data_IF_417463140147
#
_entry.id   IF_417463140147
#
_cell.length_a   1.000
_cell.length_b   1.000
_cell.length_c   1.000
_cell.angle_alpha   90.00
_cell.angle_beta   90.00
_cell.angle_gamma   90.00
#
_symmetry.space_group_name_H-M   'P 1'
#
loop_
_entity.id
_entity.type
_entity.pdbx_description
1 polymer ?
#
# COMPACT_ATOMS: atom_id res chain seq x y z
N UNK A 1 -9.10 0.64 -13.29
CA UNK A 1 -7.77 1.35 -13.02
C UNK A 1 -6.89 -0.09 -12.53
N UNK A 2 -7.63 -0.58 -11.37
CA UNK A 2 -7.18 -1.74 -10.48
C UNK A 2 -6.59 -2.62 -10.76
N UNK A 3 -7.34 -3.29 -11.80
CA UNK A 3 -6.96 -4.69 -12.43
C UNK A 3 -6.11 -5.17 -13.73
N UNK A 4 -5.43 -3.84 -13.71
CA UNK A 4 -4.41 -3.49 -14.68
C UNK A 4 -2.68 -3.64 -14.40
N UNK A 5 -3.13 -3.57 -12.69
CA UNK A 5 -1.68 -3.48 -12.16
C UNK A 5 -1.40 -5.14 -11.75
N UNK A 6 -2.48 -5.68 -11.14
CA UNK A 6 -2.40 -7.23 -11.19
C UNK A 6 -2.06 -7.87 -12.50
N UNK A 7 -3.01 -7.81 -13.21
CA UNK A 7 -2.60 -8.05 -14.84
C UNK A 7 -0.74 -7.98 -15.03
N UNK A 8 -0.62 -6.93 -15.00
CA UNK A 8 0.64 -6.51 -14.99
C UNK A 8 1.70 -7.13 -14.45
N UNK A 9 1.56 -7.47 -12.86
CA UNK A 9 2.65 -8.48 -12.40
C UNK A 9 2.64 -9.27 -13.11
N UNK A 10 0.99 -10.12 -12.75
CA UNK A 10 1.05 -11.60 -13.33
C UNK A 10 1.74 -12.00 -14.87
N UNK A 11 1.38 -11.36 -15.73
CA UNK A 11 2.29 -10.68 -17.08
C UNK A 11 4.08 -11.11 -16.90
N UNK A 12 4.47 -9.96 -15.84
CA UNK A 12 6.18 -9.73 -15.74
C UNK A 12 6.49 -11.24 -15.43
N UNK A 13 6.01 -11.97 -14.22
CA UNK A 13 6.05 -13.03 -13.71
C UNK A 13 6.01 -14.10 -14.25
N UNK A 14 5.40 -13.79 -15.29
CA UNK A 14 4.65 -15.24 -16.28
C UNK A 14 3.89 -16.31 -15.47
N UNK A 15 2.65 -16.12 -14.62
CA UNK A 15 2.05 -16.25 -14.13
C UNK A 15 0.32 -16.34 -14.32
N UNK A 16 -0.36 -16.99 -14.26
CA UNK A 16 -1.92 -17.14 -14.26
C UNK A 16 -2.36 -16.64 -12.99
N UNK A 17 -3.10 -15.10 -12.66
CA UNK A 17 -3.55 -15.34 -11.55
C UNK A 17 -5.57 -15.53 -12.03
N UNK A 18 -6.10 -16.36 -10.67
CA UNK A 18 -7.58 -16.38 -11.01
C UNK A 18 -8.42 -15.29 -10.78
N UNK A 19 -9.65 -14.84 -11.32
CA UNK A 19 -10.46 -13.79 -10.77
C UNK A 19 -10.46 -13.97 -9.43
N UNK A 20 -10.46 -14.76 -8.63
CA UNK A 20 -10.63 -14.91 -7.19
C UNK A 20 -9.79 -14.38 -6.24
N UNK A 21 -8.59 -14.87 -6.94
CA UNK A 21 -7.24 -14.42 -6.34
C UNK A 21 -6.82 -12.56 -6.66
N UNK A 22 -7.45 -12.45 -8.07
CA UNK A 22 -7.09 -11.20 -7.93
C UNK A 22 -7.97 -10.16 -7.11
N UNK A 23 -9.24 -10.42 -6.67
CA UNK A 23 -10.33 -9.82 -5.89
C UNK A 23 -9.08 -9.91 -4.06
N UNK A 24 -8.77 -11.00 -3.76
CA UNK A 24 -7.60 -10.99 -2.39
C UNK A 24 -6.51 -10.41 -2.48
N UNK A 25 -6.13 -9.91 -3.75
CA UNK A 25 -4.47 -9.08 -3.86
C UNK A 25 -5.46 -8.09 -3.85
N UNK A 26 -6.38 -7.46 -4.23
CA UNK A 26 -7.30 -5.85 -4.29
C UNK A 26 -7.50 -5.92 -2.46
N UNK A 27 -8.11 -6.72 -1.92
CA UNK A 27 -8.28 -6.67 -0.66
C UNK A 27 -6.86 -6.60 0.01
N UNK A 28 -6.10 -7.38 -0.10
CA UNK A 28 -4.73 -6.77 0.78
C UNK A 28 -3.85 -5.89 0.38
N UNK A 29 -3.83 -5.16 -0.84
CA UNK A 29 -2.92 -4.33 -1.16
C UNK A 29 -4.04 -3.04 -0.44
N UNK A 30 -5.38 -3.10 -0.47
CA UNK A 30 -6.29 -1.54 0.61
C UNK A 30 -5.99 -2.01 1.79
N UNK A 31 -5.84 -3.01 2.25
CA UNK A 31 -5.63 -2.85 3.74
C UNK A 31 -3.98 -2.55 4.08
N UNK A 32 -3.14 -3.30 3.49
CA UNK A 32 -1.94 -2.69 3.37
C UNK A 32 -1.42 -0.94 3.43
N UNK A 33 -2.16 -0.83 2.03
CA UNK A 33 -1.86 0.86 1.87
C UNK A 33 -3.11 1.78 3.13
N UNK A 34 -4.13 1.56 3.93
CA UNK A 34 -4.57 1.30 5.03
C UNK A 34 -4.19 2.00 6.04
N UNK A 35 -2.94 0.79 6.87
CA UNK A 35 -2.01 0.99 7.58
C UNK A 35 -1.11 1.87 7.19
N UNK A 36 -0.18 1.57 5.65
CA UNK A 36 0.71 2.85 5.97
C UNK A 36 -0.40 4.30 5.91
N UNK A 37 -0.88 4.47 5.36
CA UNK A 37 -1.42 6.04 5.45
C UNK A 37 -1.84 6.26 6.87
N UNK A 38 -2.37 5.84 7.52
CA UNK A 38 -2.61 5.77 9.24
C UNK A 38 -1.47 5.78 10.00
N UNK A 39 0.15 5.30 9.75
CA UNK A 39 1.20 5.48 9.87
C UNK A 39 1.72 6.64 9.46
N UNK A 40 1.67 7.29 8.59
CA UNK A 40 2.02 8.98 7.95
C UNK A 40 1.14 9.93 8.01
N UNK A 41 -0.36 9.57 8.78
CA UNK A 41 -1.12 10.31 9.71
C UNK A 41 -0.78 11.16 10.79
N UNK A 42 -0.14 10.00 11.16
CA UNK A 42 0.04 9.84 12.61
C UNK A 42 1.60 10.66 12.84
N UNK A 43 2.30 10.62 12.21
CA UNK A 43 3.39 10.93 11.72
C UNK A 43 3.32 12.43 11.57
N UNK A 44 2.96 13.12 10.84
CA UNK A 44 2.05 14.18 10.33
C UNK A 44 1.83 15.07 11.78
N UNK A 45 0.74 13.99 12.25
CA UNK A 45 0.09 15.07 13.09
C UNK A 45 1.21 15.39 14.19
N UNK A 46 2.36 14.18 14.73
CA UNK A 46 3.11 14.37 15.34
C UNK A 46 3.49 15.87 15.58
N UNK A 47 3.65 15.56 14.08
CA UNK A 47 4.69 16.88 13.56
C UNK A 47 3.97 18.65 13.96
N UNK A 48 2.60 18.56 13.89
CA UNK A 48 1.67 19.43 13.56
C UNK A 48 1.37 20.24 12.62
N UNK A 49 1.32 18.98 11.54
CA UNK A 49 1.07 19.43 10.24
C UNK A 49 -0.15 18.74 9.67
N UNK A 50 -0.99 19.38 9.08
CA UNK A 50 -2.09 19.44 8.27
C UNK A 50 -2.40 18.41 7.07
N UNK A 51 -1.29 18.17 6.32
CA UNK A 51 -1.25 17.72 5.42
C UNK A 51 -0.07 16.26 5.90
N UNK A 52 -0.43 15.40 5.24
CA UNK A 52 0.75 14.24 4.91
C UNK A 52 1.88 14.70 4.10
N UNK A 53 2.97 15.02 3.61
CA UNK A 53 3.70 14.88 2.78
C UNK A 53 4.87 13.94 2.39
N UNK A 54 5.62 14.01 1.60
CA UNK A 54 6.69 12.67 1.19
C UNK A 54 7.26 12.14 2.30
N UNK A 55 8.02 12.97 3.24
CA UNK A 55 8.57 12.61 4.00
C UNK A 55 7.86 11.71 5.01
N UNK A 56 6.64 12.07 5.39
CA UNK A 56 5.66 11.25 6.15
C UNK A 56 5.91 10.21 5.47
N UNK A 57 5.27 10.09 4.21
CA UNK A 57 4.91 8.94 3.67
C UNK A 57 6.14 7.44 3.57
N UNK A 58 7.41 8.22 3.41
CA UNK A 58 8.62 7.43 2.98
C UNK A 58 9.12 7.03 4.53
N UNK A 59 8.74 7.15 5.84
CA UNK A 59 8.69 7.05 7.32
C UNK A 59 8.27 5.65 7.34
N UNK A 60 6.82 5.81 7.06
CA UNK A 60 5.56 5.15 7.38
C UNK A 60 5.64 3.86 6.37
N UNK A 61 6.10 3.88 5.04
CA UNK A 61 6.40 2.90 4.14
C UNK A 61 7.29 1.77 5.02
N UNK A 62 8.57 2.60 5.24
CA UNK A 62 9.70 1.75 5.86
C UNK A 62 9.20 1.72 7.61
N UNK A 63 8.49 2.21 8.35
CA UNK A 63 7.98 1.47 9.72
C UNK A 63 7.11 0.57 9.46
N UNK A 64 6.17 0.43 8.47
CA UNK A 64 5.22 -0.77 8.06
C UNK A 64 5.95 -2.02 8.03
N UNK A 65 7.47 -2.00 6.94
CA UNK A 65 7.84 -3.30 6.70
C UNK A 65 9.02 -3.49 7.41
N UNK A 66 9.14 -2.74 8.97
CA UNK A 66 9.95 -3.03 10.10
C UNK A 66 9.29 -3.99 10.66
N UNK A 67 7.79 -3.62 11.38
CA UNK A 67 6.89 -4.10 12.27
C UNK A 67 6.03 -4.57 11.49
N UNK A 68 5.81 -5.13 10.59
CA UNK A 68 4.83 -6.17 10.13
C UNK A 68 5.94 -7.73 9.91
#
# INVERSE_FOLDING_TARGET
MKRKFIEGLAKELKVKISEEAEEVFMDALAEIAVEIALIACSKAAKRKRKSVGLVEMKEAIAEFYREG
#
